data_IF_636847430755
#
_entry.id   IF_636847430755
#
_cell.length_a   1.000
_cell.length_b   1.000
_cell.length_c   1.000
_cell.angle_alpha   90.00
_cell.angle_beta   90.00
_cell.angle_gamma   90.00
#
_symmetry.space_group_name_H-M   'P 1'
#
loop_
_entity.id
_entity.type
_entity.pdbx_description
1 polymer ?
#
# COMPACT_ATOMS: atom_id res chain seq x y z
N UNK A 1 -21.37 13.92 -23.46
CA UNK A 1 -21.69 15.45 -22.87
C UNK A 1 -20.47 14.94 -21.71
N UNK A 2 -19.60 15.95 -21.61
CA UNK A 2 -18.91 16.18 -20.16
C UNK A 2 -19.61 16.40 -19.05
N UNK A 3 -19.28 15.57 -18.07
CA UNK A 3 -19.97 15.39 -16.61
C UNK A 3 -18.53 15.53 -15.84
N UNK A 4 -18.68 16.74 -15.70
CA UNK A 4 -17.42 16.85 -14.58
C UNK A 4 -18.18 16.55 -13.12
N UNK A 5 -17.71 15.25 -12.65
CA UNK A 5 -18.15 14.88 -11.69
C UNK A 5 -17.14 15.53 -10.51
N UNK A 6 -17.34 16.36 -10.08
CA UNK A 6 -16.73 17.12 -9.25
C UNK A 6 -16.04 16.16 -7.88
N UNK A 7 -17.21 15.23 -7.04
CA UNK A 7 -17.00 14.43 -6.35
C UNK A 7 -16.01 13.33 -6.51
N UNK A 8 -15.82 12.88 -7.34
CA UNK A 8 -14.72 12.00 -8.33
C UNK A 8 -13.13 12.64 -8.38
N UNK A 9 -13.19 13.67 -8.70
CA UNK A 9 -12.06 14.82 -9.24
C UNK A 9 -11.57 14.78 -7.17
N UNK A 10 -12.26 15.61 -6.98
CA UNK A 10 -11.73 15.66 -5.40
C UNK A 10 -11.14 14.20 -4.97
N UNK A 11 -12.35 13.18 -4.51
CA UNK A 11 -11.73 11.89 -4.56
C UNK A 11 -10.09 11.42 -5.19
N UNK A 12 -9.62 11.65 -6.45
CA UNK A 12 -9.01 11.65 -7.21
C UNK A 12 -7.62 12.02 -6.34
N UNK A 13 -7.82 13.62 -6.22
CA UNK A 13 -6.94 14.57 -5.76
C UNK A 13 -6.99 13.78 -4.25
N UNK A 14 -7.74 13.43 -3.46
CA UNK A 14 -7.61 13.25 -1.93
C UNK A 14 -6.10 11.52 -1.96
N UNK A 15 -6.89 10.84 -2.94
CA UNK A 15 -5.55 9.78 -3.03
C UNK A 15 -4.29 10.13 -3.67
N UNK A 16 -4.56 11.17 -4.58
CA UNK A 16 -3.22 11.76 -4.79
C UNK A 16 -2.68 11.86 -3.62
N UNK A 17 -3.04 13.00 -3.14
CA UNK A 17 -1.85 12.98 -1.65
C UNK A 17 -2.07 12.08 -0.84
N UNK A 18 -2.92 11.02 -0.26
CA UNK A 18 -2.17 10.15 0.54
C UNK A 18 -1.22 9.40 -0.37
N UNK A 19 -1.03 8.91 -1.77
CA UNK A 19 0.55 8.27 -2.05
C UNK A 19 1.42 9.53 -1.85
N UNK A 20 1.42 10.54 -1.73
CA UNK A 20 2.11 11.18 -1.34
C UNK A 20 2.69 11.06 0.07
N UNK A 21 2.20 11.26 0.85
CA UNK A 21 2.30 11.20 2.46
C UNK A 21 2.87 9.56 2.45
N UNK A 22 2.07 8.60 1.90
CA UNK A 22 2.36 7.46 2.00
C UNK A 22 4.08 7.24 1.47
N UNK A 23 4.37 8.20 0.57
CA UNK A 23 6.09 7.84 0.24
C UNK A 23 7.09 8.55 1.43
N UNK A 24 5.94 9.82 1.53
CA UNK A 24 7.17 10.84 2.83
C UNK A 24 7.18 9.36 4.30
N UNK A 25 5.94 9.05 4.42
CA UNK A 25 6.10 7.93 5.84
C UNK A 25 6.95 7.06 5.34
N UNK A 26 7.21 6.72 4.28
CA UNK A 26 8.52 5.74 3.77
C UNK A 26 9.53 5.88 3.93
N UNK A 27 9.64 6.90 3.59
CA UNK A 27 11.13 7.97 3.15
C UNK A 27 11.82 7.74 5.48
N UNK A 28 10.51 8.76 5.74
CA UNK A 28 11.08 8.78 6.93
C UNK A 28 11.09 7.35 7.81
N UNK A 29 10.57 6.43 7.58
CA UNK A 29 11.02 5.25 8.11
C UNK A 29 12.32 4.54 7.65
N UNK A 30 12.48 4.96 6.28
CA UNK A 30 13.64 4.40 5.83
C UNK A 30 15.23 5.10 6.56
N UNK A 31 15.20 6.59 6.44
CA UNK A 31 15.88 7.40 7.48
C UNK A 31 15.88 6.67 9.08
N UNK A 32 14.62 6.84 9.72
CA UNK A 32 14.78 6.53 11.18
C UNK A 32 15.30 4.68 11.59
N UNK A 33 14.96 3.79 10.08
CA UNK A 33 16.30 2.54 10.15
C UNK A 33 17.80 2.82 10.11
N UNK A 34 18.16 3.61 9.48
CA UNK A 34 19.20 3.87 9.24
C UNK A 34 20.06 3.35 7.81
N UNK A 35 18.51 2.36 7.16
CA UNK A 35 18.92 2.20 5.59
C UNK A 35 18.53 2.83 4.83
N UNK A 36 19.08 4.57 4.70
CA UNK A 36 18.49 5.47 3.46
C UNK A 36 19.75 5.18 2.81
N UNK A 37 19.31 4.76 1.25
CA UNK A 37 20.19 4.56 -0.11
C UNK A 37 19.08 5.14 -0.58
N UNK A 38 19.81 6.02 -1.16
CA UNK A 38 19.23 7.02 -2.45
C UNK A 38 19.08 6.83 -3.78
N UNK A 39 19.92 5.18 -3.78
CA UNK A 39 20.10 4.64 -5.26
C UNK A 39 18.42 3.85 -5.22
N UNK A 40 18.43 3.20 -4.37
CA UNK A 40 17.05 2.90 -4.13
C UNK A 40 15.83 2.97 -3.81
N UNK A 41 15.72 4.91 -4.04
CA UNK A 41 14.23 5.83 -4.19
C UNK A 41 13.71 5.89 -5.26
N UNK A 42 14.32 5.70 -6.42
CA UNK A 42 13.66 5.74 -7.82
C UNK A 42 12.84 4.17 -7.78
N UNK A 43 14.30 3.38 -7.74
CA UNK A 43 13.46 1.80 -7.83
C UNK A 43 11.66 1.74 -6.95
N UNK A 44 11.81 2.16 -6.07
CA UNK A 44 10.41 2.55 -5.05
C UNK A 44 9.35 2.99 -5.26
N UNK A 45 10.01 4.35 -6.22
CA UNK A 45 8.66 5.23 -6.99
C UNK A 45 8.28 4.65 -8.16
N UNK A 46 9.34 3.81 -9.13
CA UNK A 46 9.16 2.54 -10.31
C UNK A 46 7.99 1.76 -10.36
N UNK A 47 7.98 1.20 -8.61
CA UNK A 47 7.61 -0.62 -8.42
C UNK A 47 6.31 -0.32 -7.59
N UNK A 48 6.28 0.63 -6.57
CA UNK A 48 5.31 0.98 -5.57
C UNK A 48 4.54 2.33 -5.52
N UNK A 49 5.08 2.74 -6.62
CA UNK A 49 4.16 4.39 -6.81
C UNK A 49 3.77 5.05 -7.81
N UNK A 50 4.29 4.72 -8.93
CA UNK A 50 4.23 5.25 -10.41
C UNK A 50 2.49 3.88 -11.10
N UNK A 51 2.76 2.97 -10.49
CA UNK A 51 1.79 1.87 -11.09
C UNK A 51 0.48 2.60 -10.76
N UNK A 52 0.24 2.81 -9.31
CA UNK A 52 -1.05 3.60 -8.52
C UNK A 52 -1.17 4.63 -9.03
N UNK A 53 -0.34 5.49 -9.27
CA UNK A 53 -0.43 6.97 -9.95
C UNK A 53 -1.17 6.85 -11.13
N UNK A 54 -0.71 6.00 -12.24
CA UNK A 54 -0.79 5.68 -13.44
C UNK A 54 -1.72 5.28 -13.42
N UNK A 55 -2.79 3.83 -12.91
CA UNK A 55 -3.89 3.42 -13.02
C UNK A 55 -4.82 3.87 -11.94
N UNK A 56 -5.06 4.84 -11.30
CA UNK A 56 -5.87 5.70 -10.91
C UNK A 56 -6.05 6.76 -11.93
N UNK A 57 -5.27 7.68 -12.41
CA UNK A 57 -5.32 8.28 -12.77
C UNK A 57 -6.08 8.08 -14.35
N UNK A 58 -5.62 7.52 -14.89
CA UNK A 58 -6.23 6.25 -16.41
C UNK A 58 -7.19 5.93 -16.05
N UNK A 59 -7.78 5.84 -15.14
CA UNK A 59 -9.43 5.13 -14.33
C UNK A 59 -9.93 5.99 -14.29
N UNK A 60 -9.64 7.51 -13.50
CA UNK A 60 -10.19 8.44 -13.83
C UNK A 60 -11.08 9.33 -14.81
N UNK A 61 -9.80 9.66 -15.21
CA UNK A 61 -9.63 10.36 -16.79
C UNK A 61 -10.60 9.54 -17.90
N UNK A 62 -10.64 7.94 -17.78
CA UNK A 62 -11.93 7.48 -18.43
C UNK A 62 -12.90 7.22 -18.46
N UNK A 63 -12.67 7.29 -16.69
CA UNK A 63 -14.41 7.87 -16.18
C UNK A 63 -14.78 9.49 -16.67
N UNK A 64 -14.18 10.29 -16.67
CA UNK A 64 -14.49 11.60 -17.32
C UNK A 64 -15.15 11.62 -18.66
N UNK A 65 -14.47 10.69 -19.30
CA UNK A 65 -13.99 11.43 -20.91
C UNK A 65 -15.21 10.27 -21.44
N UNK A 66 -15.44 8.97 -20.98
CA UNK A 66 -16.50 8.08 -21.66
C UNK A 66 -17.92 8.30 -20.22
N UNK A 67 -19.02 9.15 -20.71
CA UNK A 67 -20.20 9.03 -20.06
C UNK A 67 -20.72 7.91 -20.59
N UNK A 68 -19.94 6.58 -19.91
CA UNK A 68 -20.37 5.17 -20.38
C UNK A 68 -21.89 4.77 -19.90
N UNK A 69 -22.68 5.51 -20.11
CA UNK A 69 -23.95 5.42 -19.44
C UNK A 69 -24.71 4.09 -19.53
N UNK A 70 -24.02 3.43 -20.32
CA UNK A 70 -24.32 1.55 -20.31
C UNK A 70 -23.36 0.51 -19.48
N UNK A 71 -22.39 0.88 -19.08
CA UNK A 71 -21.06 -0.29 -18.80
C UNK A 71 -20.58 -0.34 -17.04
N UNK A 72 -21.09 0.95 -16.16
CA UNK A 72 -20.97 0.84 -15.18
C UNK A 72 -19.65 1.56 -14.72
N UNK A 73 -18.88 2.31 -15.40
CA UNK A 73 -17.25 3.10 -15.18
C UNK A 73 -17.19 3.99 -13.91
N UNK A 74 -18.44 4.37 -13.84
CA UNK A 74 -17.93 5.11 -12.54
C UNK A 74 -18.37 4.21 -11.20
N UNK A 75 -19.05 3.57 -11.36
CA UNK A 75 -19.27 2.66 -9.98
C UNK A 75 -17.97 2.04 -9.69
N UNK A 76 -17.18 1.69 -11.20
CA UNK A 76 -15.94 0.88 -10.75
C UNK A 76 -14.81 2.09 -10.33
N UNK A 77 -14.94 3.08 -11.02
CA UNK A 77 -13.53 4.05 -10.42
C UNK A 77 -14.23 4.63 -8.69
N UNK A 78 -15.40 4.63 -8.49
CA UNK A 78 -15.89 4.44 -6.96
C UNK A 78 -15.29 3.24 -6.04
N UNK A 79 -15.29 1.93 -6.70
CA UNK A 79 -14.93 0.95 -5.82
C UNK A 79 -13.32 0.84 -6.08
N UNK A 80 -12.86 1.36 -7.14
CA UNK A 80 -11.27 1.47 -6.99
C UNK A 80 -10.75 2.41 -5.88
N UNK A 81 -11.64 3.57 -6.22
CA UNK A 81 -10.97 4.64 -5.19
C UNK A 81 -10.89 4.32 -3.67
N UNK A 82 -12.36 3.38 -3.25
CA UNK A 82 -12.61 3.06 -1.89
C UNK A 82 -11.48 1.83 -1.48
N UNK A 83 -11.73 0.87 -2.56
CA UNK A 83 -10.35 -0.31 -2.20
C UNK A 83 -9.41 0.08 -2.23
N UNK A 84 -8.80 0.52 -2.89
CA UNK A 84 -6.92 1.66 -3.09
C UNK A 84 -7.02 2.53 -1.65
N UNK A 85 -7.98 3.22 -1.08
CA UNK A 85 -7.78 4.21 -0.37
C UNK A 85 -7.99 3.46 1.08
N UNK A 86 -8.65 2.64 1.37
CA UNK A 86 -9.16 1.85 2.52
C UNK A 86 -7.79 0.72 3.03
N UNK A 87 -6.90 0.28 1.58
CA UNK A 87 -5.57 -0.54 2.05
C UNK A 87 -4.39 0.39 2.16
N UNK A 88 -4.58 1.75 1.82
CA UNK A 88 -3.48 2.73 2.27
C UNK A 88 -3.68 3.07 3.36
N UNK A 89 -4.77 3.60 3.62
CA UNK A 89 -5.12 4.52 4.77
C UNK A 89 -4.96 3.28 6.04
N UNK A 90 -6.03 2.06 6.24
CA UNK A 90 -5.89 1.38 7.13
C UNK A 90 -4.88 0.18 7.54
N UNK A 91 -3.71 -0.13 6.10
CA UNK A 91 -2.66 -0.97 6.53
C UNK A 91 -1.49 -0.33 6.05
N UNK A 92 -1.47 0.52 5.45
CA UNK A 92 -0.26 1.12 4.80
C UNK A 92 0.50 2.30 5.78
N UNK A 93 -0.51 3.23 5.97
CA UNK A 93 -0.22 4.33 6.51
C UNK A 93 -0.21 3.93 8.26
N UNK A 94 -1.41 3.31 8.80
CA UNK A 94 -1.10 2.66 9.76
C UNK A 94 -0.05 1.74 10.59
N UNK A 95 0.35 0.93 9.96
CA UNK A 95 1.25 0.19 9.80
C UNK A 95 2.64 1.24 9.78
N UNK A 96 3.07 2.11 8.49
CA UNK A 96 4.16 2.83 8.76
C UNK A 96 4.32 3.50 9.93
N UNK A 97 2.96 4.44 10.39
CA UNK A 97 3.12 5.76 11.64
C UNK A 97 3.40 4.71 13.33
N UNK A 98 2.85 3.68 13.01
CA UNK A 98 3.32 2.88 14.30
C UNK A 98 4.58 2.00 13.87
N UNK A 99 5.28 2.14 12.96
CA UNK A 99 6.74 2.16 12.69
C UNK A 99 7.46 3.06 12.73
N UNK A 100 7.03 4.11 12.72
CA UNK A 100 7.58 5.45 12.80
C UNK A 100 7.54 6.32 14.45
N UNK A 101 6.78 5.67 14.73
CA UNK A 101 6.16 6.75 16.20
C UNK A 101 5.89 5.65 17.26
N UNK A 102 6.08 3.65 17.05
CA UNK A 102 5.84 2.80 18.02
C UNK A 102 7.39 2.64 18.76
N UNK A 103 7.22 1.92 19.95
CA UNK A 103 8.22 1.72 20.94
C UNK A 103 9.47 0.82 19.67
N UNK A 104 10.48 1.16 19.80
CA UNK A 104 11.95 0.91 18.49
C UNK A 104 11.75 -0.91 19.11
N UNK A 105 11.64 -1.54 19.48
CA UNK A 105 11.58 -2.50 20.25
C UNK A 105 10.82 -3.53 19.87
N UNK A 106 9.05 -2.79 19.51
CA UNK A 106 8.25 -3.69 18.87
C UNK A 106 7.92 -4.32 17.38
N UNK A 107 8.58 -3.95 16.10
CA UNK A 107 8.83 -4.71 15.28
C UNK A 107 10.03 -6.26 15.15
N UNK A 108 11.13 -5.66 16.39
CA UNK A 108 12.29 -6.67 16.25
C UNK A 108 11.54 -7.65 16.89
N UNK A 109 10.40 -7.93 18.03
CA UNK A 109 10.11 -8.71 18.74
C UNK A 109 8.97 -9.81 17.84
N UNK A 110 8.29 -9.26 16.81
CA UNK A 110 7.46 -9.73 16.06
C UNK A 110 8.29 -10.43 14.83
N UNK A 111 9.79 -10.32 14.48
CA UNK A 111 10.65 -10.77 13.39
C UNK A 111 10.88 -12.01 14.26
N UNK A 112 11.11 -12.11 15.18
CA UNK A 112 12.24 -12.86 16.19
C UNK A 112 10.54 -13.82 16.55
N UNK A 113 9.49 -13.64 16.36
CA UNK A 113 8.50 -14.63 16.91
C UNK A 113 8.19 -15.80 15.74
N UNK A 114 7.84 -14.65 15.02
CA UNK A 114 7.79 -15.93 13.97
C UNK A 114 8.88 -16.19 12.87
N UNK A 115 9.97 -16.13 13.45
CA UNK A 115 11.53 -17.06 13.22
C UNK A 115 11.66 -18.49 14.05
N UNK A 116 10.76 -18.14 15.65
CA UNK A 116 10.47 -19.08 16.21
C UNK A 116 9.84 -20.22 16.04
N UNK A 117 8.51 -19.62 15.61
CA UNK A 117 7.52 -20.43 14.99
C UNK A 117 8.13 -21.56 14.06
N UNK A 118 8.95 -20.73 12.99
CA UNK A 118 9.41 -21.88 12.01
C UNK A 118 10.30 -22.48 12.46
N UNK A 119 11.38 -22.29 13.01
CA UNK A 119 11.88 -23.31 13.68
C UNK A 119 11.31 -24.41 14.51
N UNK A 120 10.42 -24.15 15.46
CA UNK A 120 9.79 -24.72 15.90
C UNK A 120 8.71 -26.29 15.01
N UNK A 121 8.43 -25.36 14.18
CA UNK A 121 7.55 -26.08 12.78
C UNK A 121 8.22 -27.25 12.50
N UNK A 122 9.82 -26.66 11.73
CA UNK A 122 10.28 -27.96 11.61
C UNK A 122 10.91 -28.93 12.15
N UNK A 123 11.33 -28.79 13.68
CA UNK A 123 11.60 -29.24 14.99
C UNK A 123 10.45 -30.40 14.64
N UNK A 124 9.32 -29.92 14.61
CA UNK A 124 8.45 -31.21 14.79
C UNK A 124 8.23 -32.04 13.31
N UNK A 125 8.29 -31.33 12.16
CA UNK A 125 8.06 -32.26 11.12
C UNK A 125 9.58 -33.34 11.10
N UNK A 126 10.63 -32.79 11.35
CA UNK A 126 11.23 -34.02 11.79
C UNK A 126 11.12 -35.01 12.41
N UNK A 127 10.19 -34.70 13.32
CA UNK A 127 9.61 -36.09 14.77
C UNK A 127 9.58 -37.13 14.27
N UNK A 128 8.53 -36.34 13.37
CA UNK A 128 7.47 -38.04 12.62
C UNK A 128 8.35 -38.84 11.74
N UNK A 129 9.27 -38.25 10.72
CA UNK A 129 9.92 -39.24 10.05
C UNK A 129 11.12 -40.57 10.55
N UNK A 130 11.04 -40.50 11.87
CA UNK A 130 11.95 -40.96 12.27
C UNK A 130 11.03 -42.33 12.79
N UNK A 131 9.65 -42.40 13.47
CA UNK A 131 8.69 -43.51 13.50
C UNK A 131 8.41 -44.22 12.35
N UNK A 132 8.79 -44.38 11.27
CA UNK A 132 8.00 -45.67 10.21
C UNK A 132 9.48 -46.07 10.01
#
# INVERSE_FOLDING_TARGET
MFVLDLALLKAMIFLLALIIVNVVLGVAISIRKGNFDFAKLPRFLSTEVMPYYLSLSALTLLAMVQDVQNYGTKPLAWASIVAYGSRVVFVELRNKVVELFGPVDAGAKHKKRKAYLLRRRQSWGNKQGFAA
#
